data_IF_497357894250
#
_entry.id   IF_497357894250
#
_cell.length_a   1.000
_cell.length_b   1.000
_cell.length_c   1.000
_cell.angle_alpha   90.00
_cell.angle_beta   90.00
_cell.angle_gamma   90.00
#
_symmetry.space_group_name_H-M   'P 1'
#
loop_
_entity.id
_entity.type
_entity.pdbx_description
1 polymer ?
#
# COMPACT_ATOMS: atom_id res chain seq x y z
N UNK A 1 -2.86 -1.16 -16.07
CA UNK A 1 -1.80 -1.12 -16.05
C UNK A 1 -1.24 0.43 -16.48
N UNK A 2 -0.94 0.81 -15.70
CA UNK A 2 -0.06 2.22 -16.13
C UNK A 2 1.43 2.13 -16.79
N UNK A 3 1.26 2.25 -18.42
CA UNK A 3 2.52 1.99 -19.35
C UNK A 3 2.81 3.24 -19.13
N UNK A 4 3.02 3.93 -18.86
CA UNK A 4 4.23 5.47 -19.02
C UNK A 4 4.18 5.60 -17.30
N UNK A 5 5.36 6.17 -17.83
CA UNK A 5 6.20 6.58 -16.77
C UNK A 5 5.56 8.25 -16.61
N UNK A 6 5.73 8.18 -14.72
CA UNK A 6 4.88 9.57 -14.41
C UNK A 6 5.56 11.01 -14.76
N UNK A 7 5.33 11.73 -14.63
CA UNK A 7 5.92 13.20 -14.37
C UNK A 7 6.31 13.34 -13.12
N UNK A 8 5.99 12.98 -12.37
CA UNK A 8 6.19 12.99 -10.74
C UNK A 8 7.27 12.66 -10.28
N UNK A 9 7.83 12.75 -9.56
CA UNK A 9 8.98 12.22 -8.59
C UNK A 9 8.45 10.85 -8.21
N UNK A 10 9.26 9.84 -7.45
CA UNK A 10 8.66 8.97 -6.03
C UNK A 10 7.99 10.02 -4.87
N UNK A 11 9.27 11.10 -4.62
CA UNK A 11 8.76 11.59 -3.29
C UNK A 11 7.84 12.54 -3.58
N UNK A 12 7.53 13.29 -4.90
CA UNK A 12 6.27 14.04 -5.31
C UNK A 12 4.84 13.07 -4.64
N UNK A 13 5.01 12.01 -5.40
CA UNK A 13 4.23 11.04 -5.96
C UNK A 13 3.83 10.27 -3.81
N UNK A 14 4.78 10.05 -3.27
CA UNK A 14 4.49 9.75 -1.83
C UNK A 14 4.24 10.88 -0.93
N UNK A 15 4.21 12.16 -1.38
CA UNK A 15 4.12 13.53 -0.44
C UNK A 15 2.21 13.62 -0.80
N UNK A 16 1.90 13.37 -1.90
CA UNK A 16 0.35 13.30 -2.87
C UNK A 16 -0.67 12.23 -2.29
N UNK A 17 0.20 11.15 -1.31
CA UNK A 17 -0.54 9.95 -0.60
C UNK A 17 -0.76 10.99 0.60
N UNK A 18 0.33 11.10 1.07
CA UNK A 18 0.29 11.69 2.58
C UNK A 18 -0.57 12.83 2.65
N UNK A 19 -0.57 13.95 1.49
CA UNK A 19 -1.70 15.14 1.66
C UNK A 19 -3.20 14.14 1.50
N UNK A 20 -3.00 13.54 0.57
CA UNK A 20 -4.77 12.84 0.75
C UNK A 20 -5.24 12.47 1.57
N UNK A 21 -3.75 11.44 1.98
CA UNK A 21 -5.15 10.72 3.21
C UNK A 21 -4.87 11.31 4.82
N UNK A 22 -3.71 12.10 5.38
CA UNK A 22 -3.28 12.89 6.15
C UNK A 22 -3.21 12.28 7.27
N UNK A 23 -2.95 11.07 7.38
CA UNK A 23 -2.81 9.94 8.31
C UNK A 23 -2.15 10.38 10.10
N UNK A 24 -3.41 10.12 10.71
CA UNK A 24 -2.95 9.93 12.02
C UNK A 24 -1.74 9.06 12.57
N UNK A 25 -1.87 7.98 12.07
CA UNK A 25 -1.00 7.00 12.50
C UNK A 25 -0.50 6.52 11.25
N UNK A 26 0.94 7.05 11.40
CA UNK A 26 1.92 5.98 9.95
C UNK A 26 3.13 5.05 10.25
N UNK A 27 2.96 4.14 9.74
CA UNK A 27 3.76 2.86 9.69
C UNK A 27 5.12 3.46 8.61
N UNK A 28 5.90 3.04 8.53
CA UNK A 28 7.32 3.25 7.63
C UNK A 28 7.92 2.06 8.17
N UNK A 29 8.01 1.43 6.25
CA UNK A 29 9.18 -0.02 6.70
C UNK A 29 10.14 -0.13 5.71
N UNK A 30 11.79 0.04 6.14
CA UNK A 30 12.46 0.21 5.44
C UNK A 30 13.46 1.24 5.34
N UNK A 31 13.05 2.37 4.79
CA UNK A 31 13.57 3.38 4.72
C UNK A 31 13.63 4.02 5.81
N UNK A 32 15.05 4.65 6.77
CA UNK A 32 15.07 5.55 8.03
C UNK A 32 14.15 6.85 7.60
N UNK A 33 14.24 7.45 6.78
CA UNK A 33 13.33 8.61 6.49
C UNK A 33 13.63 8.96 4.80
N UNK A 34 12.91 9.96 4.24
CA UNK A 34 12.85 10.88 3.34
C UNK A 34 12.36 12.00 3.47
N UNK A 35 12.47 13.13 2.12
CA UNK A 35 12.33 14.46 1.87
C UNK A 35 10.61 14.91 2.26
N UNK A 36 10.14 13.87 1.68
CA UNK A 36 8.62 14.60 2.02
C UNK A 36 7.88 13.62 3.17
N UNK A 37 8.10 13.10 4.34
CA UNK A 37 8.20 12.32 5.03
C UNK A 37 8.03 13.57 6.00
N UNK A 38 9.66 13.93 6.22
CA UNK A 38 9.84 15.06 6.89
C UNK A 38 8.84 16.28 7.06
N UNK A 39 9.06 16.67 5.64
CA UNK A 39 7.83 18.04 5.31
C UNK A 39 6.00 17.63 6.27
N UNK A 40 6.18 16.54 5.57
CA UNK A 40 4.67 16.08 6.34
C UNK A 40 4.65 15.97 7.85
N UNK A 41 5.46 15.26 8.71
CA UNK A 41 6.15 15.77 9.40
C UNK A 41 5.91 16.68 10.65
N UNK A 42 6.88 18.08 10.01
CA UNK A 42 6.62 19.12 10.17
C UNK A 42 4.98 19.84 10.25
N UNK A 43 4.72 19.74 9.02
CA UNK A 43 3.56 19.96 8.93
C UNK A 43 2.11 19.63 9.42
N UNK A 44 2.21 18.10 10.13
CA UNK A 44 1.34 17.61 10.64
C UNK A 44 2.01 17.10 11.92
N UNK A 45 2.31 17.57 12.87
CA UNK A 45 3.16 17.48 14.43
C UNK A 45 2.70 16.36 15.21
N UNK A 46 1.27 16.29 14.81
CA UNK A 46 0.37 15.70 15.83
C UNK A 46 0.30 14.01 15.04
N UNK A 47 0.95 13.54 14.31
CA UNK A 47 1.05 12.15 13.07
C UNK A 47 2.14 11.52 14.20
N UNK A 48 1.77 10.49 14.52
CA UNK A 48 2.29 9.56 15.17
C UNK A 48 2.91 8.69 14.26
N UNK A 49 4.36 8.44 13.97
CA UNK A 49 5.22 7.53 13.33
C UNK A 49 6.21 6.10 13.86
N UNK A 50 5.34 5.50 13.55
CA UNK A 50 6.14 3.94 13.80
C UNK A 50 7.13 3.75 12.71
N UNK A 51 8.13 3.38 12.86
CA UNK A 51 9.55 2.45 12.56
C UNK A 51 9.97 1.16 12.13
N UNK A 52 9.49 0.44 11.23
CA UNK A 52 10.45 -1.03 11.24
C UNK A 52 11.20 -1.44 10.02
N UNK A 53 12.36 -1.91 10.62
CA UNK A 53 13.08 -2.47 9.77
C UNK A 53 12.53 -3.61 8.73
N UNK A 54 13.21 -3.69 7.53
CA UNK A 54 12.59 -4.78 6.94
C UNK A 54 12.62 -5.89 7.39
N UNK A 55 11.18 -7.26 7.14
CA UNK A 55 11.22 -8.27 7.95
C UNK A 55 9.67 -8.17 8.78
N UNK A 56 9.89 -9.01 9.86
CA UNK A 56 8.27 -9.30 10.81
C UNK A 56 8.44 -8.24 11.63
N UNK A 57 7.38 -7.79 11.64
CA UNK A 57 7.14 -6.40 12.40
C UNK A 57 7.30 -7.08 13.66
N UNK A 58 7.84 -6.08 14.72
CA UNK A 58 8.22 -6.63 15.91
C UNK A 58 6.84 -5.92 16.69
N UNK A 59 6.94 -6.79 17.81
CA UNK A 59 5.55 -7.44 18.76
C UNK A 59 4.88 -6.16 19.00
N UNK A 60 5.52 -5.12 19.67
CA UNK A 60 4.59 -3.97 19.81
C UNK A 60 3.95 -3.17 18.47
N UNK A 61 4.85 -2.88 17.56
CA UNK A 61 4.01 -2.62 16.11
C UNK A 61 2.74 -3.82 15.70
N UNK A 62 3.29 -4.85 15.62
CA UNK A 62 2.15 -6.13 14.51
C UNK A 62 1.00 -5.86 15.94
N UNK A 63 0.83 -5.65 16.94
CA UNK A 63 -0.47 -5.62 17.43
C UNK A 63 -1.47 -3.93 17.17
N UNK A 64 -0.76 -3.14 16.88
CA UNK A 64 -1.34 -1.92 16.60
C UNK A 64 -2.09 -1.64 15.07
N UNK A 65 -2.45 -0.69 14.56
CA UNK A 65 -3.36 0.03 13.31
C UNK A 65 -3.18 1.27 13.60
N UNK A 66 -2.98 1.28 11.95
CA UNK A 66 -2.44 2.39 11.07
C UNK A 66 -3.32 2.87 10.02
N UNK A 67 -3.49 3.80 9.75
CA UNK A 67 -4.32 4.38 8.86
C UNK A 67 -3.55 4.39 7.77
N UNK A 68 -1.96 4.29 7.47
CA UNK A 68 -1.23 4.57 6.16
C UNK A 68 -0.16 3.45 6.89
N UNK A 69 0.47 2.56 5.43
CA UNK A 69 1.91 2.23 6.13
C UNK A 69 2.25 2.38 4.48
N UNK A 70 3.48 2.76 4.40
CA UNK A 70 4.74 3.03 3.66
C UNK A 70 5.62 2.05 3.91
N UNK A 71 5.78 1.56 2.70
CA UNK A 71 7.41 0.44 2.21
C UNK A 71 8.09 0.73 1.47
N UNK A 72 9.27 1.40 2.20
CA UNK A 72 10.40 1.91 1.02
C UNK A 72 11.15 1.57 1.49
N UNK A 73 12.31 1.10 0.27
CA UNK A 73 13.41 0.55 0.30
C UNK A 73 13.64 -0.68 1.24
N UNK A 74 12.89 -1.36 1.00
CA UNK A 74 12.31 -2.60 1.97
C UNK A 74 12.77 -3.69 1.33
N UNK A 75 11.94 -4.22 0.44
CA UNK A 75 11.42 -5.64 -0.09
C UNK A 75 13.02 -6.22 -1.03
N UNK A 76 13.70 -5.17 -1.47
CA UNK A 76 14.96 -5.13 -2.54
C UNK A 76 15.97 -5.94 -1.09
N UNK A 77 15.69 -5.91 0.31
CA UNK A 77 16.81 -6.09 1.38
C UNK A 77 16.28 -7.57 2.07
N UNK A 78 15.07 -8.19 1.76
CA UNK A 78 14.56 -9.42 1.98
C UNK A 78 14.13 -10.36 0.90
N UNK A 79 14.17 -11.91 1.82
CA UNK A 79 13.33 -12.81 0.89
C UNK A 79 11.87 -12.49 0.36
N UNK A 80 11.74 -12.54 -0.60
CA UNK A 80 10.47 -13.01 -1.45
C UNK A 80 9.61 -13.57 -0.29
N UNK A 81 9.32 -14.53 0.42
CA UNK A 81 8.65 -15.42 1.25
C UNK A 81 8.62 -14.29 2.43
N UNK A 82 9.32 -13.35 3.02
CA UNK A 82 9.39 -12.95 4.03
C UNK A 82 8.84 -11.72 3.99
N UNK A 83 8.79 -11.19 3.09
CA UNK A 83 7.69 -9.77 2.04
C UNK A 83 6.77 -10.18 1.78
N UNK A 84 6.09 -11.48 1.64
CA UNK A 84 5.08 -11.52 1.11
C UNK A 84 4.37 -11.97 2.79
N UNK A 85 4.62 -12.72 4.01
CA UNK A 85 4.81 -12.47 5.09
C UNK A 85 4.71 -11.19 5.60
N UNK A 86 5.08 -10.09 5.25
CA UNK A 86 5.00 -8.53 5.69
C UNK A 86 3.84 -7.76 5.10
N UNK A 87 3.77 -7.67 3.49
CA UNK A 87 3.13 -7.15 3.32
C UNK A 87 1.05 -8.02 3.25
N UNK A 88 1.17 -9.27 3.60
CA UNK A 88 -0.31 -9.82 4.29
C UNK A 88 -0.02 -9.64 5.17
N UNK A 89 0.64 -9.39 6.36
CA UNK A 89 0.42 -9.10 7.51
C UNK A 89 -0.23 -7.21 7.90
N UNK A 90 0.80 -6.74 7.47
CA UNK A 90 0.22 -5.02 7.42
C UNK A 90 -1.18 -5.63 6.54
N UNK A 91 -1.62 -5.98 5.61
CA UNK A 91 -2.66 -5.77 4.75
C UNK A 91 -3.78 -6.26 5.49
N UNK A 92 -3.69 -6.97 6.47
CA UNK A 92 -4.56 -8.04 6.92
C UNK A 92 -4.83 -7.54 8.29
N UNK A 93 -4.00 -7.32 8.78
CA UNK A 93 -3.95 -6.73 10.32
C UNK A 93 -3.62 -5.22 10.86
N UNK A 94 -2.70 -4.58 9.89
CA UNK A 94 -1.88 -3.30 10.71
C UNK A 94 -2.47 -2.03 9.88
N UNK A 95 -2.65 -1.91 8.55
CA UNK A 95 -3.00 -1.19 7.86
C UNK A 95 -4.10 -1.15 7.13
N UNK A 96 -5.37 0.35 7.16
CA UNK A 96 -6.02 0.06 6.16
C UNK A 96 -5.73 0.48 4.71
N UNK A 97 -4.51 1.11 4.52
CA UNK A 97 -3.81 1.91 3.36
C UNK A 97 -2.24 1.28 3.20
N UNK A 98 -1.74 0.39 1.79
CA UNK A 98 0.00 0.62 1.98
C UNK A 98 0.01 1.11 0.80
N UNK A 99 1.28 1.87 0.94
CA UNK A 99 2.01 2.30 -0.33
C UNK A 99 3.13 1.14 0.17
N UNK A 100 3.63 0.75 -1.49
CA UNK A 100 4.87 -0.24 -2.17
C UNK A 100 5.86 0.58 -2.56
N UNK A 101 7.30 1.24 -2.47
CA UNK A 101 7.92 1.45 -3.45
C UNK A 101 8.69 0.64 -3.87
N UNK A 102 9.13 0.05 -4.93
CA UNK A 102 9.76 -1.42 -5.29
C UNK A 102 10.61 -0.79 -6.33
N UNK A 103 12.02 -1.72 -6.81
CA UNK A 103 12.53 -1.80 -7.84
C UNK A 103 12.14 -3.04 -8.22
N UNK A 104 11.81 -2.96 -9.04
CA UNK A 104 11.44 -4.58 -9.70
C UNK A 104 12.44 -5.44 -10.33
N UNK A 105 13.49 -4.51 -10.73
CA UNK A 105 15.07 -5.30 -11.31
C UNK A 105 16.07 -5.52 -10.28
N UNK A 106 15.66 -4.71 -8.90
CA UNK A 106 16.50 -5.31 -8.08
C UNK A 106 16.49 -6.47 -6.90
N UNK A 107 14.72 -7.05 -7.16
CA UNK A 107 14.38 -7.69 -5.89
C UNK A 107 13.84 -9.04 -6.89
N UNK A 108 13.14 -10.07 -6.13
CA UNK A 108 12.49 -11.41 -6.65
C UNK A 108 10.72 -11.09 -7.37
N UNK A 109 10.67 -10.12 -6.64
CA UNK A 109 9.48 -9.69 -6.54
C UNK A 109 8.62 -9.35 -8.69
N UNK A 110 7.35 -9.66 -8.55
CA UNK A 110 7.07 -9.42 -9.79
C UNK A 110 5.59 -8.34 -9.58
N UNK A 111 5.19 -8.00 -10.71
CA UNK A 111 4.11 -7.16 -10.29
C UNK A 111 2.60 -7.76 -10.34
N UNK A 112 2.83 -9.13 -10.50
CA UNK A 112 1.72 -10.20 -10.06
C UNK A 112 1.47 -10.46 -9.06
N UNK A 113 2.57 -10.45 -8.05
CA UNK A 113 2.64 -10.69 -6.37
C UNK A 113 2.06 -9.46 -5.87
N UNK A 114 1.78 -8.68 -6.06
CA UNK A 114 1.48 -7.48 -5.40
C UNK A 114 -0.14 -7.32 -5.96
N UNK A 115 -0.82 -7.43 -7.02
CA UNK A 115 -2.30 -7.87 -7.60
C UNK A 115 -2.53 -8.74 -6.45
N UNK A 116 -1.43 -10.00 -6.58
CA UNK A 116 -2.73 -11.24 -5.42
C UNK A 116 -2.57 -10.91 -4.10
N UNK A 117 -1.88 -9.63 -3.69
CA UNK A 117 -2.23 -8.54 -2.37
C UNK A 117 -2.77 -7.72 -2.63
N UNK A 118 -3.93 -7.34 -4.01
CA UNK A 118 -4.77 -6.34 -4.16
C UNK A 118 -4.28 -5.26 -4.19
N UNK A 119 -3.20 -5.34 -4.01
CA UNK A 119 -2.78 -3.98 -4.57
C UNK A 119 -2.55 -3.63 -6.24
N UNK A 120 -2.40 -2.42 -6.47
CA UNK A 120 -2.37 -1.90 -7.84
C UNK A 120 -1.51 -1.09 -7.93
N UNK A 121 -0.65 -1.25 -9.37
CA UNK A 121 0.55 0.05 -9.48
C UNK A 121 -0.49 1.28 -10.25
N UNK A 122 -0.31 1.88 -9.45
CA UNK A 122 -0.59 3.14 -9.43
C UNK A 122 0.48 4.19 -10.28
N UNK A 123 1.68 4.29 -10.04
CA UNK A 123 2.78 5.09 -10.63
C UNK A 123 4.09 3.96 -11.05
N UNK A 124 4.84 4.68 -11.98
CA UNK A 124 5.93 4.30 -12.50
C UNK A 124 6.87 5.21 -12.60
N UNK A 125 8.23 5.50 -12.15
CA UNK A 125 9.41 6.40 -12.43
C UNK A 125 10.27 5.81 -12.80
N UNK A 126 10.89 6.54 -14.29
CA UNK A 126 11.88 6.09 -14.35
C UNK A 126 13.06 7.22 -14.13
N UNK A 127 14.74 6.86 -13.51
CA UNK A 127 15.71 7.93 -13.66
C UNK A 127 16.70 6.68 -13.63
N UNK A 128 17.44 7.82 -14.87
CA UNK A 128 18.48 6.43 -15.51
C UNK A 128 18.22 5.47 -15.56
N UNK A 129 18.87 4.23 -15.60
CA UNK A 129 19.12 2.97 -15.44
C UNK A 129 18.02 2.41 -14.04
N UNK A 130 17.76 3.28 -13.21
CA UNK A 130 16.55 2.78 -12.57
C UNK A 130 15.14 2.91 -12.69
N UNK A 131 14.22 2.05 -12.55
CA UNK A 131 12.93 1.83 -12.49
C UNK A 131 12.52 1.89 -11.00
N UNK A 132 11.28 2.72 -10.48
CA UNK A 132 10.68 2.28 -9.20
C UNK A 132 9.10 2.12 -9.39
N UNK A 133 8.60 1.03 -8.91
CA UNK A 133 6.98 1.02 -9.29
C UNK A 133 6.16 1.43 -7.95
N UNK A 134 5.18 2.31 -7.77
CA UNK A 134 4.73 2.52 -6.66
C UNK A 134 3.20 1.89 -6.78
N UNK A 135 3.44 0.95 -5.74
CA UNK A 135 1.76 0.00 -5.47
C UNK A 135 1.08 0.40 -4.07
N UNK A 136 0.05 0.21 -4.93
CA UNK A 136 -1.33 1.02 -3.36
C UNK A 136 -2.18 0.07 -3.39
N UNK A 137 -2.30 0.24 -1.98
CA UNK A 137 -3.92 -0.76 -1.35
C UNK A 137 -4.72 0.57 -0.85
N UNK A 138 -5.95 0.46 -1.00
CA UNK A 138 -7.03 0.93 -0.11
C UNK A 138 -8.09 -0.02 0.31
N UNK A 139 -8.19 -0.50 1.40
CA UNK A 139 -9.50 -1.32 1.52
C UNK A 139 -11.04 -0.71 1.78
N UNK A 140 -11.05 0.76 1.45
CA UNK A 140 -11.83 1.43 1.13
C UNK A 140 -12.23 0.96 -0.16
N UNK A 141 -11.37 1.26 -0.86
CA UNK A 141 -11.60 0.87 -2.81
C UNK A 141 -10.93 -0.14 -3.19
N UNK A 142 -10.45 -0.83 -2.76
CA UNK A 142 -10.13 -2.30 -3.39
C UNK A 142 -10.91 -3.40 -4.46
N UNK A 143 -12.21 -2.88 -3.93
CA UNK A 143 -13.46 -3.59 -4.73
C UNK A 143 -14.63 -2.53 -4.77
N UNK A 144 -14.83 -2.50 -6.14
CA UNK A 144 -15.63 -1.77 -6.88
C UNK A 144 -17.22 -3.11 -6.95
N UNK A 145 -18.12 -2.41 -6.78
CA UNK A 145 -19.65 -3.13 -6.25
C UNK A 145 -19.97 -3.67 -8.04
N UNK A 146 -19.93 -4.91 -8.30
CA UNK A 146 -19.86 -5.10 -9.62
C UNK A 146 -21.57 -5.20 -9.80
N UNK A 147 -21.62 -4.58 -11.44
CA UNK A 147 -23.18 -4.43 -11.85
C UNK A 147 -24.09 -5.82 -11.99
N UNK A 148 -23.68 -6.80 -11.52
CA UNK A 148 -24.28 -8.18 -11.31
C UNK A 148 -24.30 -8.78 -10.09
N UNK A 149 -23.97 -8.06 -9.16
CA UNK A 149 -24.27 -7.62 -7.53
C UNK A 149 -25.64 -6.86 -7.15
N UNK A 150 -26.49 -6.91 -7.49
CA UNK A 150 -27.74 -6.55 -7.58
C UNK A 150 -29.05 -7.32 -8.06
N UNK A 151 -30.42 -6.69 -7.29
CA UNK A 151 -31.62 -7.77 -7.60
C UNK A 151 -31.86 -8.40 -9.01
N UNK A 152 -31.59 -7.51 -10.28
CA UNK A 152 -31.83 -7.81 -11.50
C UNK A 152 -30.94 -9.42 -12.06
N UNK A 153 -29.74 -9.43 -11.69
CA UNK A 153 -28.66 -10.94 -11.89
C UNK A 153 -29.02 -11.60 -10.60
N UNK A 154 -29.61 -11.29 -9.74
CA UNK A 154 -29.60 -12.82 -8.70
C UNK A 154 -31.02 -13.67 -9.07
N UNK A 155 -30.43 -15.10 -8.50
CA UNK A 155 -30.86 -16.07 -8.53
C UNK A 155 -32.85 -16.33 -8.13
N UNK A 156 -32.80 -15.07 -7.54
CA UNK A 156 -34.20 -14.77 -7.07
C UNK A 156 -34.45 -13.70 -6.91
N UNK A 157 -34.75 -12.57 -8.05
CA UNK A 157 -34.69 -11.59 -7.65
C UNK A 157 -35.31 -10.68 -6.51
N UNK A 158 -36.95 -11.13 -6.37
CA UNK A 158 -37.66 -11.06 -5.53
C UNK A 158 -36.86 -11.39 -3.85
N UNK A 159 -36.98 -12.24 -3.77
CA UNK A 159 -36.07 -12.68 -2.64
C UNK A 159 -34.62 -11.57 -2.32
N UNK A 160 -34.20 -10.73 -3.10
CA UNK A 160 -33.09 -10.23 -2.66
C UNK A 160 -32.70 -9.21 -1.68
N UNK A 161 -31.91 -9.22 -0.56
CA UNK A 161 -31.94 -8.96 0.21
C UNK A 161 -33.20 -8.51 1.65
N UNK A 162 -34.33 -9.40 1.33
CA UNK A 162 -35.11 -9.68 1.96
C UNK A 162 -34.76 -11.02 3.45
N UNK A 163 -33.83 -11.83 2.64
CA UNK A 163 -33.55 -12.91 4.19
C UNK A 163 -32.07 -13.12 4.14
N UNK A 164 -30.93 -13.15 5.00
CA UNK A 164 -30.10 -13.62 5.36
C UNK A 164 -30.19 -14.21 6.28
N UNK A 165 -29.73 -15.56 5.77
CA UNK A 165 -30.10 -17.09 6.12
C UNK A 165 -30.55 -17.47 6.56
#
# INVERSE_FOLDING_TARGET
MTDRFSSRTPQQALAALLDLHAPKRLLLVGAETFPALQAFQEAHPQTELAKATPGLLPADLAGQRFDLALVVDCLEHIPKRTGLELLGGIRNLNASRIAVLADLDACAWQSTDFYSLALQASERFSRDEQVLTLFTYDLREYKQVPDWLNARFWANPENYGKYWW
#
